data_IF_168452477843
#
_entry.id   IF_168452477843
#
_cell.length_a   1.000
_cell.length_b   1.000
_cell.length_c   1.000
_cell.angle_alpha   90.00
_cell.angle_beta   90.00
_cell.angle_gamma   90.00
#
_symmetry.space_group_name_H-M   'P 1'
#
loop_
_entity.id
_entity.type
_entity.pdbx_description
1 polymer ?
#
# COMPACT_ATOMS: atom_id res chain seq x y z
N UNK A 1 -82.89 39.95 15.19
CA UNK A 1 -81.84 39.12 15.51
C UNK A 1 -80.31 39.55 15.98
N UNK A 2 -79.85 39.04 17.35
CA UNK A 2 -78.46 39.43 17.48
C UNK A 2 -77.48 38.58 16.73
N UNK A 3 -76.73 39.46 16.05
CA UNK A 3 -75.38 38.46 15.74
C UNK A 3 -74.01 37.91 16.77
N UNK A 4 -74.04 37.11 17.70
CA UNK A 4 -73.30 36.54 18.12
C UNK A 4 -71.68 36.54 17.93
N UNK A 5 -70.86 37.57 17.71
CA UNK A 5 -69.76 37.26 17.50
C UNK A 5 -69.05 36.41 18.51
N UNK A 6 -69.15 35.12 18.25
CA UNK A 6 -67.97 34.24 18.73
C UNK A 6 -66.55 34.74 18.76
N UNK A 7 -66.09 35.15 19.68
CA UNK A 7 -64.20 35.46 19.68
C UNK A 7 -63.72 34.35 19.96
N UNK A 8 -62.86 34.02 18.84
CA UNK A 8 -62.24 32.48 19.02
C UNK A 8 -61.46 32.95 20.52
N UNK A 9 -61.30 32.00 21.38
CA UNK A 9 -60.25 32.02 22.49
C UNK A 9 -58.70 31.93 22.21
N UNK A 10 -57.97 32.70 23.03
CA UNK A 10 -56.66 32.82 22.73
C UNK A 10 -55.69 30.77 22.87
N UNK A 11 -54.88 30.51 22.45
CA UNK A 11 -54.61 29.35 21.95
C UNK A 11 -53.75 28.83 23.25
N UNK A 12 -53.02 29.83 23.71
CA UNK A 12 -52.13 29.72 25.32
C UNK A 12 -52.93 29.66 26.74
N UNK A 13 -54.04 30.80 27.07
CA UNK A 13 -54.84 30.89 28.04
C UNK A 13 -56.44 30.16 28.30
N UNK A 14 -56.80 30.39 26.68
CA UNK A 14 -58.07 29.82 26.71
C UNK A 14 -59.13 31.13 27.29
N UNK A 15 -59.01 32.10 27.90
CA UNK A 15 -59.81 33.08 28.54
C UNK A 15 -59.93 34.19 28.06
N UNK A 16 -59.15 34.79 26.86
CA UNK A 16 -59.10 35.90 25.97
C UNK A 16 -59.60 35.90 24.87
N UNK A 17 -59.93 37.15 24.17
CA UNK A 17 -60.69 37.28 22.77
C UNK A 17 -59.58 37.19 22.52
N UNK A 18 -59.39 35.87 20.85
CA UNK A 18 -57.98 36.16 20.39
C UNK A 18 -58.56 37.59 19.70
N UNK A 19 -57.58 38.60 19.49
CA UNK A 19 -57.58 39.58 18.49
C UNK A 19 -56.11 39.20 17.37
N UNK A 20 -55.25 38.58 17.44
CA UNK A 20 -54.31 38.33 16.74
C UNK A 20 -54.26 37.20 16.54
N UNK A 21 -53.75 36.94 15.21
CA UNK A 21 -53.61 35.68 14.11
C UNK A 21 -52.04 35.54 13.43
N UNK A 22 -51.16 34.71 14.14
CA UNK A 22 -50.13 35.00 13.47
C UNK A 22 -50.17 33.43 12.26
N UNK A 23 -49.65 34.49 11.16
CA UNK A 23 -49.81 33.62 9.90
C UNK A 23 -48.80 32.68 9.24
N UNK A 24 -47.54 32.35 10.52
CA UNK A 24 -46.23 31.01 10.20
C UNK A 24 -47.11 30.34 10.89
N UNK A 25 -47.53 29.99 12.61
CA UNK A 25 -48.07 29.11 13.19
C UNK A 25 -49.88 29.11 12.77
N UNK A 26 -50.23 29.50 12.36
CA UNK A 26 -51.86 29.92 12.23
C UNK A 26 -52.65 30.51 13.42
N UNK A 27 -51.61 30.07 14.79
CA UNK A 27 -52.89 30.36 15.79
C UNK A 27 -53.13 31.95 16.60
N UNK A 28 -54.05 31.62 17.00
CA UNK A 28 -54.90 32.70 17.27
C UNK A 28 -54.51 32.90 19.34
N UNK A 29 -53.85 34.14 19.11
CA UNK A 29 -53.45 34.66 20.42
C UNK A 29 -54.14 35.82 20.91
N UNK A 30 -54.26 36.29 22.39
CA UNK A 30 -54.63 37.60 22.56
C UNK A 30 -53.68 38.98 22.96
N UNK A 31 -53.36 39.84 23.23
CA UNK A 31 -52.42 40.87 23.58
C UNK A 31 -51.37 40.48 23.99
N UNK A 32 -51.35 39.47 24.92
CA UNK A 32 -50.21 38.88 25.61
C UNK A 32 -49.50 38.13 25.49
N UNK A 33 -50.12 37.15 24.90
CA UNK A 33 -49.27 35.72 24.76
C UNK A 33 -49.13 36.28 23.23
N UNK A 34 -49.38 37.05 21.81
CA UNK A 34 -48.92 37.01 21.13
C UNK A 34 -47.34 38.23 21.08
N UNK A 35 -47.60 38.52 22.39
CA UNK A 35 -46.08 39.39 22.81
C UNK A 35 -45.05 38.40 23.17
N UNK A 36 -45.08 37.51 23.96
CA UNK A 36 -44.90 36.34 24.55
C UNK A 36 -44.41 35.40 23.16
N UNK A 37 -45.59 35.28 22.25
CA UNK A 37 -44.91 34.06 20.93
C UNK A 37 -44.11 34.81 20.29
N UNK A 38 -43.82 36.51 19.88
CA UNK A 38 -42.84 37.30 19.40
C UNK A 38 -41.33 37.16 20.25
N UNK A 39 -41.36 36.90 21.72
CA UNK A 39 -40.41 37.12 22.32
C UNK A 39 -39.59 35.71 21.82
N UNK A 40 -40.57 34.56 21.81
CA UNK A 40 -39.96 33.51 21.54
C UNK A 40 -39.79 33.15 20.13
N UNK A 41 -40.07 33.80 19.24
CA UNK A 41 -39.31 33.80 17.94
C UNK A 41 -38.08 34.41 17.67
N UNK A 42 -37.78 35.56 18.75
CA UNK A 42 -36.98 36.30 19.11
C UNK A 42 -35.98 35.44 19.61
N UNK A 43 -35.67 34.98 20.25
CA UNK A 43 -34.80 34.12 21.16
C UNK A 43 -34.66 33.05 19.90
N UNK A 44 -35.07 32.15 19.42
CA UNK A 44 -35.26 31.92 18.06
C UNK A 44 -33.85 31.98 17.21
N UNK A 45 -34.44 33.44 16.70
CA UNK A 45 -33.41 33.87 15.55
C UNK A 45 -31.76 34.44 16.19
N UNK A 46 -31.89 34.75 17.40
CA UNK A 46 -30.80 34.67 18.13
C UNK A 46 -29.92 33.72 17.94
N UNK A 47 -30.62 32.11 18.84
CA UNK A 47 -29.78 31.00 18.66
C UNK A 47 -29.78 30.70 17.27
N UNK A 48 -30.02 30.93 16.34
CA UNK A 48 -30.05 30.62 14.78
C UNK A 48 -28.32 31.52 14.65
N UNK A 49 -28.31 32.74 15.07
CA UNK A 49 -27.24 33.78 14.29
C UNK A 49 -26.01 33.43 15.31
N UNK A 50 -26.29 32.80 16.46
CA UNK A 50 -25.35 32.19 17.62
C UNK A 50 -24.49 31.35 16.50
N UNK A 51 -25.09 29.89 16.47
CA UNK A 51 -24.80 28.94 15.35
C UNK A 51 -24.50 29.48 14.09
N UNK A 52 -25.13 30.48 13.38
CA UNK A 52 -24.36 30.74 12.00
C UNK A 52 -23.04 31.52 12.38
N UNK A 53 -22.70 32.62 13.61
CA UNK A 53 -21.27 32.98 13.82
C UNK A 53 -20.45 31.67 14.17
N UNK A 54 -20.81 30.95 14.87
CA UNK A 54 -19.88 30.16 15.28
C UNK A 54 -19.73 29.19 13.89
N UNK A 55 -20.11 28.38 13.11
CA UNK A 55 -19.81 28.09 11.92
C UNK A 55 -19.00 28.50 11.13
N UNK A 56 -19.40 29.65 10.90
CA UNK A 56 -18.68 31.05 10.10
C UNK A 56 -17.35 31.23 10.52
N UNK A 57 -16.85 31.59 12.24
CA UNK A 57 -15.82 31.05 12.97
C UNK A 57 -14.81 29.77 12.64
N UNK A 58 -15.72 28.98 12.11
CA UNK A 58 -14.83 27.67 12.36
C UNK A 58 -14.62 26.97 11.01
N UNK A 59 -15.32 27.93 9.77
CA UNK A 59 -14.77 27.70 8.97
C UNK A 59 -13.38 28.17 8.48
N UNK A 60 -12.96 29.85 9.15
CA UNK A 60 -12.17 30.60 8.90
C UNK A 60 -11.01 29.97 9.92
N UNK A 61 -11.30 30.07 11.33
CA UNK A 61 -10.22 28.88 11.54
C UNK A 61 -9.70 27.21 10.94
N UNK A 62 -10.86 26.70 10.32
CA UNK A 62 -10.02 25.27 9.52
C UNK A 62 -8.98 25.92 8.08
N UNK A 63 -9.29 27.14 7.68
CA UNK A 63 -8.98 27.87 5.96
C UNK A 63 -7.27 27.79 7.09
N UNK A 64 -6.83 27.94 7.89
CA UNK A 64 -5.39 27.57 8.49
C UNK A 64 -5.05 26.48 8.88
N UNK A 65 -5.78 25.59 8.99
CA UNK A 65 -5.61 24.07 9.38
C UNK A 65 -5.33 23.04 8.24
N UNK A 66 -3.78 23.05 8.13
CA UNK A 66 -3.01 22.09 7.07
C UNK A 66 -4.13 20.74 6.99
N UNK A 67 -4.41 20.37 5.26
CA UNK A 67 -5.39 19.23 5.46
C UNK A 67 -4.40 17.90 5.26
N UNK A 68 -4.58 17.33 6.04
CA UNK A 68 -3.98 15.49 6.46
C UNK A 68 -3.28 14.96 5.33
N UNK A 69 -3.99 15.27 4.31
CA UNK A 69 -4.08 14.83 2.40
C UNK A 69 -2.71 15.78 1.59
N UNK A 70 -2.41 16.78 1.84
CA UNK A 70 -1.44 17.77 1.81
C UNK A 70 -0.61 17.57 2.45
N UNK A 71 -0.50 17.03 3.90
CA UNK A 71 1.27 16.38 4.27
C UNK A 71 1.14 14.80 3.84
N UNK A 72 0.40 14.30 2.95
CA UNK A 72 0.80 12.49 2.30
C UNK A 72 1.22 12.62 1.27
N UNK A 73 0.82 13.79 0.66
CA UNK A 73 0.95 14.43 -0.80
C UNK A 73 2.88 14.70 -0.80
N UNK A 74 3.25 15.74 0.29
CA UNK A 74 4.59 16.01 0.95
C UNK A 74 5.10 14.91 1.00
N UNK A 75 4.42 13.88 1.97
CA UNK A 75 5.45 12.87 2.49
C UNK A 75 5.70 11.71 0.80
N UNK A 76 4.57 11.74 0.13
CA UNK A 76 4.73 10.83 -0.88
C UNK A 76 5.68 10.96 -1.89
N UNK A 77 5.82 12.73 -2.07
CA UNK A 77 6.90 12.74 -2.84
C UNK A 77 7.77 12.90 -2.36
N UNK A 78 8.52 13.10 -1.96
CA UNK A 78 9.63 12.96 -0.52
C UNK A 78 10.25 11.59 -0.65
N UNK A 79 9.64 10.93 -0.70
CA UNK A 79 9.77 9.02 -0.98
C UNK A 79 10.15 8.48 -2.34
N UNK A 80 9.50 9.49 -2.94
CA UNK A 80 9.51 9.38 -4.39
C UNK A 80 10.56 9.64 -4.95
N UNK A 81 11.00 11.27 -4.86
CA UNK A 81 12.41 11.59 -5.09
C UNK A 81 13.84 10.64 -4.35
N UNK A 82 13.68 10.31 -2.91
CA UNK A 82 14.17 8.69 -2.31
C UNK A 82 14.40 7.90 -3.81
N UNK A 83 13.76 6.96 -3.52
CA UNK A 83 13.86 6.08 -4.88
C UNK A 83 14.14 6.21 -5.76
N UNK A 84 14.32 7.85 -6.66
CA UNK A 84 14.40 7.65 -7.98
C UNK A 84 16.09 8.19 -7.47
N UNK A 85 16.66 8.89 -6.54
CA UNK A 85 17.82 9.14 -5.94
C UNK A 85 18.83 7.96 -5.67
N UNK A 86 18.20 7.09 -5.04
CA UNK A 86 18.61 5.90 -4.89
C UNK A 86 18.83 4.58 -6.27
N UNK A 87 17.88 4.36 -6.79
CA UNK A 87 18.10 3.83 -8.06
C UNK A 87 18.68 4.01 -9.23
N UNK A 88 19.35 5.68 -9.05
CA UNK A 88 20.66 6.20 -9.78
C UNK A 88 21.72 6.03 -8.95
N UNK A 89 21.84 6.27 -7.95
CA UNK A 89 23.24 5.94 -7.20
C UNK A 89 23.59 4.33 -7.12
N UNK A 90 22.80 3.10 -7.37
CA UNK A 90 22.86 1.69 -7.53
C UNK A 90 23.41 1.70 -8.71
N UNK A 91 22.72 2.02 -9.84
CA UNK A 91 23.23 1.90 -11.28
C UNK A 91 24.27 2.32 -11.78
N UNK A 92 24.21 3.89 -11.12
CA UNK A 92 26.52 4.06 -11.31
C UNK A 92 27.27 3.12 -10.61
N UNK A 93 27.26 2.56 -9.39
CA UNK A 93 27.69 1.64 -8.40
C UNK A 93 28.31 0.71 -9.38
N UNK A 94 27.05 -0.18 -9.93
CA UNK A 94 27.22 -1.13 -11.41
C UNK A 94 27.82 -0.79 -11.81
N UNK A 95 28.15 0.33 -13.10
CA UNK A 95 28.79 0.04 -13.70
C UNK A 95 30.27 0.95 -13.53
N UNK A 96 30.59 0.85 -12.14
CA UNK A 96 31.57 1.42 -11.86
C UNK A 96 31.93 -0.03 -11.42
N UNK A 97 31.57 -1.08 -11.16
CA UNK A 97 31.89 -2.22 -10.44
C UNK A 97 32.02 -3.37 -11.76
N UNK A 98 31.41 -3.11 -13.29
CA UNK A 98 31.37 -3.73 -13.95
C UNK A 98 32.87 -3.03 -14.75
N UNK A 99 33.08 -1.95 -14.44
CA UNK A 99 34.23 -1.26 -15.26
C UNK A 99 35.69 -1.65 -14.64
N UNK A 100 35.64 -1.79 -12.99
CA UNK A 100 36.74 -2.24 -11.77
C UNK A 100 37.01 -3.72 -12.52
N UNK A 101 35.58 -4.46 -12.42
CA UNK A 101 35.89 -5.86 -13.17
C UNK A 101 36.61 -6.24 -14.28
N UNK A 102 36.64 -6.15 -15.67
CA UNK A 102 37.06 -5.28 -16.66
C UNK A 102 38.36 -5.29 -16.76
N UNK A 103 39.04 -4.12 -16.17
CA UNK A 103 39.96 -3.93 -15.90
C UNK A 103 41.07 -4.58 -15.35
N UNK A 104 40.38 -5.30 -14.24
CA UNK A 104 41.58 -6.32 -13.56
C UNK A 104 41.37 -7.99 -14.52
N UNK A 105 40.37 -8.07 -15.26
CA UNK A 105 40.23 -9.35 -16.20
C UNK A 105 41.72 -8.49 -17.33
N UNK A 106 41.55 -7.89 -17.78
CA UNK A 106 42.89 -7.08 -18.55
C UNK A 106 44.11 -7.30 -17.72
N UNK A 107 43.93 -6.54 -16.85
CA UNK A 107 45.23 -6.38 -15.95
C UNK A 107 45.84 -8.17 -15.94
N UNK A 108 44.80 -8.69 -15.51
CA UNK A 108 45.59 -10.19 -15.37
C UNK A 108 45.92 -10.80 -16.70
N UNK A 109 45.72 -10.58 -17.92
CA UNK A 109 46.37 -11.15 -19.30
C UNK A 109 47.42 -10.42 -19.62
N UNK A 110 47.58 -9.65 -19.32
CA UNK A 110 49.03 -8.37 -19.74
C UNK A 110 49.88 -9.42 -18.71
N UNK A 111 49.67 -9.35 -16.98
CA UNK A 111 50.54 -9.94 -16.48
C UNK A 111 50.91 -11.28 -17.16
N UNK A 112 50.41 -12.37 -17.09
CA UNK A 112 50.37 -13.58 -18.22
C UNK A 112 51.00 -13.09 -19.01
N UNK A 113 50.41 -12.48 -19.97
CA UNK A 113 51.53 -12.58 -21.05
C UNK A 113 53.09 -11.31 -20.93
N UNK A 114 53.36 -10.87 -19.83
CA UNK A 114 54.41 -10.44 -19.47
C UNK A 114 55.35 -11.45 -18.84
N UNK A 115 54.87 -12.60 -18.26
CA UNK A 115 55.72 -13.58 -17.34
C UNK A 115 56.32 -14.46 -18.66
N UNK A 116 55.23 -14.92 -19.83
CA UNK A 116 55.69 -15.15 -21.08
C UNK A 116 56.65 -14.53 -21.93
N UNK A 117 56.73 -13.55 -21.45
CA UNK A 117 57.66 -13.01 -22.79
C UNK A 117 59.18 -12.53 -22.14
N UNK A 118 59.30 -12.37 -20.70
CA UNK A 118 60.28 -12.40 -19.35
C UNK A 118 60.77 -13.72 -19.95
N UNK A 119 60.19 -14.87 -19.34
CA UNK A 119 61.05 -16.23 -19.74
C UNK A 119 61.46 -16.89 -20.85
N UNK A 120 61.20 -16.30 -21.74
CA UNK A 120 61.25 -16.47 -23.04
C UNK A 120 62.06 -15.75 -23.22
N UNK A 121 62.07 -14.18 -22.64
CA UNK A 121 63.48 -13.90 -23.07
C UNK A 121 64.69 -13.70 -22.19
N UNK A 122 64.93 -14.72 -21.45
CA UNK A 122 65.41 -15.40 -20.11
C UNK A 122 66.44 -16.31 -20.80
N UNK A 123 65.40 -17.23 -21.21
CA UNK A 123 65.94 -18.68 -22.01
C UNK A 123 66.16 -18.68 -23.16
N UNK A 124 65.97 -17.45 -24.16
CA UNK A 124 66.41 -17.24 -25.41
C UNK A 124 65.59 -17.98 -26.24
N UNK A 125 64.27 -18.74 -26.10
CA UNK A 125 63.10 -19.26 -26.56
C UNK A 125 62.17 -18.30 -27.45
N UNK A 126 61.91 -18.02 -28.69
CA UNK A 126 61.19 -17.91 -29.20
C UNK A 126 61.16 -17.21 -30.50
N UNK A 127 60.52 -17.90 -31.33
CA UNK A 127 60.24 -17.63 -32.42
C UNK A 127 59.41 -16.78 -33.01
N UNK A 128 59.16 -16.54 -34.35
CA UNK A 128 58.71 -15.14 -35.11
C UNK A 128 57.31 -15.30 -35.04
N UNK A 129 56.54 -17.00 -34.80
CA UNK A 129 55.29 -17.07 -34.53
C UNK A 129 55.00 -16.84 -32.78
N UNK A 130 55.88 -17.13 -32.15
CA UNK A 130 55.44 -15.95 -30.44
C UNK A 130 55.03 -14.65 -30.55
N UNK A 131 56.63 -13.85 -31.52
CA UNK A 131 56.79 -12.58 -31.47
C UNK A 131 55.07 -11.86 -32.33
N UNK A 132 54.50 -12.79 -33.08
CA UNK A 132 53.34 -12.42 -33.96
C UNK A 132 52.22 -12.84 -33.22
N UNK A 133 52.11 -13.77 -31.98
CA UNK A 133 51.10 -14.01 -31.48
C UNK A 133 51.09 -12.87 -29.80
N UNK A 134 52.50 -12.54 -29.58
CA UNK A 134 52.13 -11.48 -28.44
C UNK A 134 51.53 -9.78 -28.72
N UNK A 135 51.96 -9.72 -29.91
CA UNK A 135 52.12 -8.72 -30.59
C UNK A 135 49.98 -8.40 -31.11
N UNK A 136 49.90 -9.73 -31.73
CA UNK A 136 48.45 -9.82 -32.09
C UNK A 136 47.58 -9.66 -30.16
N UNK A 137 47.89 -10.28 -29.06
CA UNK A 137 47.72 -10.47 -27.76
C UNK A 137 47.44 -8.87 -27.69
N UNK A 138 48.30 -8.42 -27.61
CA UNK A 138 48.44 -7.04 -27.14
C UNK A 138 47.64 -6.21 -28.13
N UNK A 139 47.85 -6.19 -29.25
CA UNK A 139 46.63 -5.11 -29.53
C UNK A 139 45.00 -5.34 -29.36
N UNK A 140 44.64 -6.42 -29.13
CA UNK A 140 43.39 -6.98 -29.02
C UNK A 140 43.38 -5.96 -27.34
N UNK A 141 44.19 -6.92 -26.43
CA UNK A 141 44.12 -6.36 -24.96
C UNK A 141 43.93 -4.59 -24.80
N UNK A 142 44.86 -3.72 -25.98
CA UNK A 142 44.68 -2.80 -26.08
C UNK A 142 42.85 -2.07 -26.57
N UNK A 143 42.36 -2.94 -27.67
CA UNK A 143 41.32 -2.43 -28.40
C UNK A 143 40.13 -3.23 -27.20
N UNK A 144 40.20 -3.81 -26.10
CA UNK A 144 39.33 -4.06 -25.48
C UNK A 144 39.23 -3.27 -23.86
N UNK A 145 40.98 -2.88 -24.04
CA UNK A 145 40.52 -1.38 -22.35
C UNK A 145 40.03 -0.01 -23.27
N UNK A 146 40.54 0.16 -24.34
CA UNK A 146 39.50 1.17 -25.08
C UNK A 146 38.22 0.88 -25.62
N UNK A 147 37.20 -0.18 -25.97
CA UNK A 147 36.48 -0.33 -26.26
C UNK A 147 36.00 -1.16 -24.97
N UNK A 148 35.33 -0.46 -23.59
CA UNK A 148 34.10 -1.18 -23.31
C UNK A 148 33.64 -2.38 -23.48
N UNK A 149 33.85 -2.89 -23.41
CA UNK A 149 32.93 -4.20 -23.66
C UNK A 149 31.19 -4.32 -23.34
N UNK A 150 30.32 -3.71 -23.97
CA UNK A 150 29.13 -4.32 -23.43
C UNK A 150 28.06 -3.39 -22.40
N UNK A 151 28.38 -2.03 -22.68
CA UNK A 151 27.18 -1.09 -21.59
C UNK A 151 27.11 0.60 -23.07
N UNK A 152 26.09 -0.42 -23.94
CA UNK A 152 26.05 0.53 -24.80
C UNK A 152 25.00 1.82 -24.80
N UNK A 153 24.30 1.26 -24.04
CA UNK A 153 22.85 1.95 -23.97
C UNK A 153 22.35 1.46 -22.40
N UNK A 154 22.05 2.24 -21.77
CA UNK A 154 21.31 2.59 -20.45
C UNK A 154 19.72 2.43 -21.02
N UNK A 155 18.96 0.89 -20.84
CA UNK A 155 17.24 1.30 -21.19
C UNK A 155 16.74 1.82 -19.79
N UNK A 156 15.78 2.95 -19.85
CA UNK A 156 14.44 2.71 -19.18
C UNK A 156 13.70 1.61 -19.00
N UNK A 157 13.60 0.90 -18.19
CA UNK A 157 12.28 -0.28 -17.74
C UNK A 157 10.95 0.54 -17.81
N UNK A 158 10.39 0.24 -19.09
CA UNK A 158 9.24 1.31 -19.13
C UNK A 158 8.03 0.32 -18.70
N UNK A 159 8.19 -1.20 -18.24
CA UNK A 159 7.54 -1.98 -17.54
C UNK A 159 6.94 -1.37 -16.23
N UNK A 160 7.73 -1.29 -15.07
CA UNK A 160 7.99 -1.06 -14.22
C UNK A 160 8.04 0.45 -13.30
N UNK A 161 6.67 1.02 -13.35
CA UNK A 161 6.71 2.94 -13.20
C UNK A 161 7.49 3.04 -11.74
N UNK A 162 8.43 3.83 -12.03
CA UNK A 162 9.07 3.79 -9.91
C UNK A 162 8.13 4.83 -9.01
N UNK A 163 7.49 5.24 -9.93
CA UNK A 163 6.39 6.44 -9.26
C UNK A 163 5.04 6.05 -9.79
N UNK A 164 4.28 5.90 -8.68
CA UNK A 164 2.72 5.93 -9.54
C UNK A 164 2.28 6.60 -8.93
N UNK A 165 1.25 7.43 -9.56
CA UNK A 165 0.36 8.71 -9.85
C UNK A 165 -0.44 8.48 -8.94
N UNK A 166 -0.93 9.84 -8.34
CA UNK A 166 -2.06 10.32 -6.74
C UNK A 166 -3.39 10.30 -7.77
N UNK A 167 -4.41 9.68 -7.33
CA UNK A 167 -5.55 10.03 -7.62
C UNK A 167 -6.28 10.57 -6.55
N UNK A 168 -7.19 11.80 -6.27
CA UNK A 168 -8.69 12.19 -5.67
C UNK A 168 -9.72 11.45 -6.09
N UNK A 169 -10.27 11.12 -4.71
CA UNK A 169 -12.04 10.22 -4.65
C UNK A 169 -11.98 11.15 -3.72
N UNK A 170 -13.19 11.63 -4.70
CA UNK A 170 -14.41 12.48 -3.93
C UNK A 170 -15.35 11.61 -3.06
N UNK A 171 -15.92 11.57 -2.15
CA UNK A 171 -17.25 10.73 -1.73
C UNK A 171 -18.06 11.41 -2.56
N UNK A 172 -18.63 12.50 -3.72
CA UNK A 172 -19.82 12.79 -3.93
C UNK A 172 -20.18 12.37 -5.57
N UNK A 173 -20.62 11.20 -5.71
CA UNK A 173 -21.15 10.63 -6.87
C UNK A 173 -21.90 9.55 -6.49
N UNK A 174 -22.70 9.78 -5.48
CA UNK A 174 -23.95 8.86 -5.33
C UNK A 174 -25.10 9.27 -6.07
N UNK A 175 -25.43 8.26 -7.23
CA UNK A 175 -26.63 8.79 -7.67
C UNK A 175 -26.07 9.36 -9.19
N UNK A 176 -25.00 8.58 -10.10
CA UNK A 176 -25.30 8.18 -11.44
C UNK A 176 -24.89 7.18 -12.17
N UNK A 177 -25.31 6.39 -12.78
CA UNK A 177 -25.08 4.96 -12.89
C UNK A 177 -23.79 4.22 -12.57
N UNK A 178 -24.77 3.35 -11.91
CA UNK A 178 -24.46 1.51 -12.28
C UNK A 178 -23.78 1.22 -13.21
N UNK A 179 -22.50 1.32 -12.85
CA UNK A 179 -21.33 0.22 -13.36
C UNK A 179 -20.59 0.02 -12.74
N UNK A 180 -21.69 -0.97 -11.96
CA UNK A 180 -21.04 -2.06 -11.10
C UNK A 180 -20.60 -3.39 -12.52
N UNK A 181 -19.36 -2.95 -12.85
CA UNK A 181 -18.23 -3.83 -13.49
C UNK A 181 -17.25 -3.51 -14.20
N UNK A 182 -16.63 -3.11 -13.35
CA UNK A 182 -14.90 -2.65 -14.07
C UNK A 182 -14.37 -3.02 -12.33
N UNK A 183 -13.84 -3.58 -11.22
CA UNK A 183 -12.78 -3.90 -10.85
C UNK A 183 -12.20 -5.27 -11.81
N UNK A 184 -11.41 -5.04 -12.86
CA UNK A 184 -10.75 -6.08 -13.68
C UNK A 184 -9.38 -5.40 -14.02
N UNK A 185 -8.74 -5.67 -13.38
CA UNK A 185 -7.22 -6.56 -13.78
C UNK A 185 -6.09 -5.60 -14.81
N UNK A 186 -5.17 -4.38 -14.14
CA UNK A 186 -3.88 -4.82 -14.66
C UNK A 186 -2.91 -5.71 -13.63
N UNK A 187 -2.93 -7.20 -14.26
CA UNK A 187 -1.52 -7.48 -13.27
C UNK A 187 -0.68 -7.47 -13.39
N UNK A 188 0.17 -7.15 -12.27
CA UNK A 188 1.54 -7.13 -11.97
C UNK A 188 2.22 -8.30 -13.06
N UNK A 189 3.06 -8.26 -13.99
CA UNK A 189 3.75 -9.33 -14.82
C UNK A 189 4.49 -10.06 -13.31
N UNK A 190 4.05 -11.24 -13.24
CA UNK A 190 4.66 -12.31 -12.74
C UNK A 190 6.00 -12.04 -13.09
N UNK A 191 6.68 -11.65 -11.40
CA UNK A 191 8.10 -12.18 -11.39
C UNK A 191 7.84 -13.73 -11.04
N UNK A 192 8.26 -14.54 -12.26
CA UNK A 192 7.99 -16.28 -11.96
C UNK A 192 8.56 -16.23 -11.10
N UNK A 193 8.67 -16.41 -9.63
CA UNK A 193 9.00 -16.99 -8.93
C UNK A 193 7.52 -18.23 -9.00
N UNK A 194 8.18 -19.80 -9.29
CA UNK A 194 7.11 -20.81 -8.95
C UNK A 194 7.30 -20.90 -7.48
N UNK A 195 6.61 -20.00 -6.84
CA UNK A 195 6.60 -20.22 -5.15
C UNK A 195 5.50 -21.37 -5.10
N UNK A 196 5.46 -21.87 -4.35
CA UNK A 196 4.59 -22.88 -3.95
C UNK A 196 5.16 -23.16 -2.37
N UNK A 197 3.59 -23.94 -1.82
CA UNK A 197 3.81 -24.32 -1.03
C UNK A 197 4.45 -25.72 -0.77
N UNK A 198 5.28 -26.15 0.94
CA UNK A 198 6.45 -27.16 0.43
C UNK A 198 6.28 -27.58 2.20
N UNK A 199 6.09 -27.03 3.29
CA UNK A 199 6.19 -27.27 4.61
C UNK A 199 4.47 -27.10 5.28
N UNK A 200 4.06 -27.98 5.64
CA UNK A 200 2.65 -28.18 6.74
C UNK A 200 3.31 -28.65 7.84
N UNK A 201 2.29 -28.13 8.57
CA UNK A 201 2.33 -28.97 10.23
C UNK A 201 0.98 -29.07 10.43
N UNK A 202 0.56 -29.76 11.37
CA UNK A 202 -0.74 -30.42 11.12
C UNK A 202 -1.42 -31.02 9.81
N UNK A 203 -2.92 -31.22 10.02
CA UNK A 203 -3.76 -31.76 9.21
C UNK A 203 -4.09 -30.68 8.08
N UNK A 204 -2.71 -30.22 7.24
CA UNK A 204 -2.95 -29.26 5.98
C UNK A 204 -2.16 -30.73 5.14
N UNK A 205 -3.01 -30.56 3.37
CA UNK A 205 -2.67 -31.16 2.79
C UNK A 205 -2.10 -30.21 2.02
N UNK A 206 -0.71 -30.65 0.83
CA UNK A 206 -0.34 -29.75 0.25
C UNK A 206 -0.46 -30.37 -0.99
N UNK A 207 -1.37 -29.74 -2.22
CA UNK A 207 -1.13 -30.70 -3.05
C UNK A 207 -0.69 -29.61 -4.41
N UNK A 208 -1.28 -30.18 -5.88
CA UNK A 208 -1.47 -29.39 -6.69
C UNK A 208 0.11 -29.03 -7.10
N UNK A 209 0.93 -30.00 -7.10
CA UNK A 209 2.87 -29.56 -7.16
C UNK A 209 2.66 -28.41 -6.15
N UNK A 210 2.14 -28.21 -4.90
CA UNK A 210 2.76 -27.29 -3.82
C UNK A 210 1.47 -25.84 -4.25
N UNK A 211 0.26 -25.75 -5.20
CA UNK A 211 -0.49 -24.96 -5.38
C UNK A 211 -1.64 -24.54 -4.62
N UNK A 212 -2.05 -25.47 -3.98
CA UNK A 212 -3.48 -26.20 -3.24
C UNK A 212 -3.06 -26.63 -2.04
N UNK A 213 -3.58 -25.64 -0.99
CA UNK A 213 -3.37 -26.32 0.36
C UNK A 213 -4.78 -26.61 0.64
N UNK A 214 -5.00 -27.76 0.66
CA UNK A 214 -6.53 -28.40 1.79
C UNK A 214 -6.16 -28.84 3.45
N UNK A 215 -7.03 -27.85 4.08
CA UNK A 215 -7.29 -28.16 5.41
C UNK A 215 -8.43 -28.59 5.34
N UNK A 216 -7.69 -30.16 6.08
CA UNK A 216 -8.87 -31.67 6.51
C UNK A 216 -9.50 -31.51 7.73
N UNK A 217 -9.05 -31.10 8.82
CA UNK A 217 -9.30 -30.92 10.54
C UNK A 217 -9.73 -29.78 10.65
N UNK A 218 -10.87 -30.28 11.99
CA UNK A 218 -11.93 -29.58 12.23
C UNK A 218 -11.21 -28.77 13.50
N UNK A 219 -10.56 -29.07 14.33
CA UNK A 219 -10.51 -28.50 15.47
C UNK A 219 -8.25 -27.82 15.71
N UNK A 220 -7.51 -28.28 14.64
CA UNK A 220 -6.25 -28.06 15.06
C UNK A 220 -5.67 -26.68 14.01
N UNK A 221 -4.97 -25.50 14.81
CA UNK A 221 -4.37 -24.67 14.15
C UNK A 221 -3.30 -25.66 12.89
N UNK A 222 -3.13 -24.79 11.70
CA UNK A 222 -2.07 -25.55 10.81
C UNK A 222 -1.64 -24.48 10.38
N UNK A 223 0.01 -24.80 10.37
CA UNK A 223 0.52 -23.93 9.57
C UNK A 223 1.22 -24.37 8.27
N UNK A 224 1.57 -23.39 7.44
CA UNK A 224 1.86 -23.85 5.88
C UNK A 224 3.06 -23.12 5.85
N UNK A 225 4.16 -22.99 5.42
CA UNK A 225 4.75 -22.13 4.55
C UNK A 225 5.65 -22.64 3.12
N UNK A 226 5.85 -21.46 2.57
CA UNK A 226 6.40 -21.58 1.01
C UNK A 226 7.78 -21.78 1.45
N UNK A 227 8.22 -22.22 0.10
CA UNK A 227 9.52 -23.14 -0.30
C UNK A 227 10.33 -22.09 -0.09
N UNK A 228 10.41 -21.10 -0.46
CA UNK A 228 11.55 -19.90 -0.81
C UNK A 228 11.89 -19.19 0.54
N UNK A 229 12.73 -18.51 1.07
CA UNK A 229 13.24 -17.70 1.74
C UNK A 229 13.51 -16.41 1.60
N UNK A 230 12.91 -15.25 1.43
CA UNK A 230 13.24 -14.09 0.95
C UNK A 230 13.98 -13.00 1.87
N UNK A 231 14.75 -12.32 1.55
CA UNK A 231 16.41 -11.27 2.22
C UNK A 231 16.96 -10.32 1.65
N UNK A 232 16.04 -10.32 0.17
CA UNK A 232 16.26 -8.47 -0.59
C UNK A 232 15.01 -8.33 -1.12
N UNK A 233 14.90 -7.19 -1.59
CA UNK A 233 13.66 -6.80 -2.71
C UNK A 233 12.55 -6.91 -2.84
N UNK A 234 11.77 -6.89 -2.99
CA UNK A 234 9.91 -6.44 -3.21
C UNK A 234 9.62 -7.88 -3.69
N UNK A 235 8.47 -8.96 -3.01
CA UNK A 235 8.06 -10.28 -3.59
C UNK A 235 6.86 -9.88 -3.49
N UNK A 236 5.77 -10.43 -4.66
CA UNK A 236 4.32 -10.15 -4.17
C UNK A 236 3.67 -11.65 -4.66
N UNK A 237 2.84 -11.95 -3.47
CA UNK A 237 2.13 -13.19 -3.55
C UNK A 237 0.45 -13.29 -3.20
N UNK A 238 0.10 -14.15 -4.29
CA UNK A 238 -1.31 -13.84 -4.47
C UNK A 238 -1.95 -15.44 -3.82
N UNK A 239 -2.81 -15.41 -3.16
CA UNK A 239 -3.48 -16.32 -2.32
C UNK A 239 -5.17 -16.18 -3.23
N UNK A 240 -5.55 -17.26 -3.58
CA UNK A 240 -7.16 -17.39 -3.58
C UNK A 240 -7.84 -18.30 -2.92
N UNK A 241 -8.59 -17.64 -2.11
CA UNK A 241 -9.27 -18.34 -1.25
C UNK A 241 -10.31 -19.31 -2.05
N UNK A 242 -10.41 -20.79 -2.45
CA UNK A 242 -11.30 -21.45 -2.63
C UNK A 242 -12.38 -21.88 -2.00
N UNK A 243 -12.26 -21.79 -0.62
CA UNK A 243 -13.24 -22.40 -0.11
C UNK A 243 -13.08 -22.25 0.97
N UNK A 244 -13.42 -21.17 1.86
CA UNK A 244 -14.05 -20.89 3.69
C UNK A 244 -14.91 -21.34 3.72
N UNK A 245 -15.52 -22.53 4.45
CA UNK A 245 -16.90 -22.85 5.18
C UNK A 245 -16.60 -22.47 6.54
N UNK A 246 -17.70 -21.18 7.19
CA UNK A 246 -17.94 -20.58 8.38
C UNK A 246 -16.52 -20.16 9.09
N UNK A 247 -16.11 -19.00 8.49
CA UNK A 247 -15.44 -18.25 9.70
C UNK A 247 -14.14 -19.09 10.43
N UNK A 248 -13.52 -19.08 9.47
CA UNK A 248 -11.93 -19.82 10.15
C UNK A 248 -11.07 -18.63 9.83
N UNK A 249 -11.00 -18.31 11.07
CA UNK A 249 -9.77 -17.93 11.00
C UNK A 249 -8.25 -18.10 10.39
N UNK A 250 -7.85 -17.36 9.21
CA UNK A 250 -7.20 -17.20 8.24
C UNK A 250 -5.52 -16.38 8.88
N UNK A 251 -4.41 -16.49 8.79
CA UNK A 251 -3.86 -15.36 8.98
C UNK A 251 -2.54 -15.74 7.63
N UNK A 252 -2.43 -14.45 7.52
CA UNK A 252 -1.07 -14.38 6.19
C UNK A 252 -0.51 -13.51 6.46
N UNK A 253 0.78 -13.88 6.37
CA UNK A 253 2.16 -12.97 7.07
C UNK A 253 3.24 -13.64 6.20
N UNK A 254 4.59 -13.10 6.74
CA UNK A 254 5.89 -13.44 6.58
C UNK A 254 6.65 -13.84 8.14
N UNK A 255 7.50 -14.53 7.99
CA UNK A 255 8.27 -15.52 9.75
C UNK A 255 9.41 -15.50 8.95
N UNK A 256 10.47 -15.34 10.52
CA UNK A 256 12.03 -15.33 10.13
C UNK A 256 11.85 -17.15 9.73
N UNK A 257 13.08 -17.34 8.79
CA UNK A 257 13.14 -18.71 8.21
C UNK A 257 13.78 -19.61 9.04
N UNK A 258 14.41 -18.71 10.59
CA UNK A 258 15.02 -19.64 11.57
C UNK A 258 13.94 -20.11 12.44
N UNK A 259 12.88 -19.58 12.34
CA UNK A 259 11.51 -19.91 13.16
C UNK A 259 11.12 -21.05 13.31
N UNK A 260 11.21 -22.04 14.08
CA UNK A 260 10.21 -23.40 13.85
C UNK A 260 9.10 -23.02 13.58
N UNK A 261 8.26 -24.48 12.60
CA UNK A 261 6.93 -24.62 12.64
C UNK A 261 6.17 -24.69 14.19
N UNK A 262 4.96 -24.44 14.52
CA UNK A 262 4.42 -24.41 15.75
C UNK A 262 2.75 -23.88 16.01
N UNK A 263 1.73 -24.50 16.24
CA UNK A 263 0.76 -24.30 16.32
C UNK A 263 0.14 -22.74 16.32
N UNK A 264 1.28 -21.82 16.75
CA UNK A 264 0.75 -20.10 17.62
C UNK A 264 2.34 -19.71 16.83
N UNK A 265 2.97 -20.11 15.27
CA UNK A 265 3.68 -19.25 14.89
C UNK A 265 3.30 -17.75 14.32
N UNK A 266 2.28 -17.26 14.80
CA UNK A 266 1.96 -15.93 14.24
C UNK A 266 1.98 -15.22 15.81
N UNK A 267 2.53 -15.87 16.98
CA UNK A 267 2.64 -15.34 18.08
C UNK A 267 4.45 -15.07 18.35
N UNK A 268 5.02 -15.60 17.47
CA UNK A 268 6.52 -15.53 17.50
C UNK A 268 6.99 -13.84 17.21
N UNK A 269 7.95 -13.54 17.93
CA UNK A 269 8.19 -12.17 17.71
C UNK A 269 8.97 -11.69 16.29
N UNK A 270 9.25 -13.08 15.51
CA UNK A 270 9.52 -12.72 13.84
C UNK A 270 8.43 -12.68 12.90
N UNK A 271 6.97 -12.66 13.50
CA UNK A 271 6.40 -13.24 12.48
C UNK A 271 5.17 -11.73 12.44
N UNK A 272 4.67 -11.42 10.99
CA UNK A 272 4.20 -9.94 10.85
C UNK A 272 3.43 -10.36 9.56
N UNK A 273 1.69 -10.26 9.95
CA UNK A 273 0.97 -10.35 9.13
C UNK A 273 -0.12 -9.65 9.44
N UNK A 274 -1.14 -10.25 8.69
CA UNK A 274 -3.07 -9.80 8.85
C UNK A 274 -3.26 -10.92 8.71
N UNK A 275 -4.39 -10.89 9.65
CA UNK A 275 -5.67 -12.09 9.97
C UNK A 275 -7.09 -11.83 9.96
N UNK A 276 -8.20 -12.28 9.87
CA UNK A 276 -9.65 -12.18 9.76
C UNK A 276 -9.64 -11.35 11.09
N UNK A 277 -11.14 -11.42 11.54
CA UNK A 277 -11.50 -10.04 12.22
C UNK A 277 -10.88 -8.91 12.52
N UNK A 278 -10.13 -8.67 11.74
CA UNK A 278 -9.49 -6.79 11.36
C UNK A 278 -8.36 -7.28 12.99
N UNK A 279 -7.56 -8.76 12.88
CA UNK A 279 -6.17 -8.70 13.67
C UNK A 279 -5.54 -8.44 12.64
N UNK A 280 -4.23 -7.86 13.00
CA UNK A 280 -3.07 -8.16 12.71
C UNK A 280 -1.54 -7.78 13.63
N UNK A 281 -0.96 -8.84 13.41
CA UNK A 281 0.55 -9.06 14.48
C UNK A 281 1.77 -8.30 13.37
N UNK A 282 2.40 -7.38 14.69
CA UNK A 282 3.27 -6.72 15.01
C UNK A 282 4.53 -7.20 15.37
N UNK A 283 5.25 -8.32 14.83
CA UNK A 283 6.60 -9.02 15.70
C UNK A 283 5.89 -10.10 16.61
N UNK A 284 4.46 -10.53 16.28
CA UNK A 284 3.88 -11.56 17.20
C UNK A 284 2.77 -11.17 18.01
N UNK A 285 2.44 -9.57 18.45
CA UNK A 285 1.99 -9.01 19.30
C UNK A 285 0.64 -9.02 18.63
N UNK A 286 0.09 -9.34 19.05
CA UNK A 286 -1.94 -8.99 18.05
C UNK A 286 -1.99 -7.47 18.50
N UNK A 287 -2.62 -6.79 17.25
CA UNK A 287 -3.33 -6.06 17.50
C UNK A 287 -4.58 -6.13 16.89
N UNK A 288 -5.80 -5.28 17.23
CA UNK A 288 -7.02 -5.55 16.64
C UNK A 288 -7.35 -3.85 17.04
N UNK A 289 -8.04 -3.51 15.68
CA UNK A 289 -9.01 -2.24 15.47
C UNK A 289 -10.38 -2.51 15.33
N UNK A 290 -11.18 -2.46 16.68
CA UNK A 290 -11.98 -2.53 16.84
C UNK A 290 -13.43 -1.32 16.23
N UNK A 291 -12.20 0.41 15.85
CA UNK A 291 -13.12 0.94 15.66
C UNK A 291 -13.19 0.94 13.86
N UNK A 292 -12.58 0.09 13.38
CA UNK A 292 -12.77 -0.03 11.75
C UNK A 292 -14.18 -0.66 11.39
N UNK A 293 -14.88 0.30 10.71
CA UNK A 293 -16.00 0.48 9.76
C UNK A 293 -16.45 -1.18 9.07
N UNK A 294 -15.15 -1.47 8.94
CA UNK A 294 -15.34 -2.69 7.91
C UNK A 294 -14.64 -3.82 8.49
N UNK A 295 -15.60 -5.43 8.62
CA UNK A 295 -14.68 -6.47 8.62
C UNK A 295 -14.10 -6.83 7.63
N UNK A 296 -12.25 -7.36 7.87
CA UNK A 296 -11.50 -7.82 6.38
C UNK A 296 -11.90 -9.43 6.71
N UNK A 297 -12.83 -9.83 6.89
CA UNK A 297 -13.06 -11.44 6.82
C UNK A 297 -13.03 -11.95 5.51
N UNK A 298 -11.57 -12.70 5.62
CA UNK A 298 -12.07 -13.60 4.46
C UNK A 298 -13.01 -14.70 3.86
N UNK A 299 -13.57 -14.71 2.66
CA UNK A 299 -14.85 -15.30 1.90
C UNK A 299 -13.97 -15.98 0.78
N UNK A 300 -14.89 -16.86 0.77
CA UNK A 300 -14.96 -17.81 -0.41
C UNK A 300 -14.70 -16.78 -1.59
N UNK A 301 -14.04 -17.60 -2.80
CA UNK A 301 -13.13 -16.50 -3.93
C UNK A 301 -12.41 -15.02 -3.39
N UNK A 302 -12.08 -14.60 -2.24
CA UNK A 302 -11.24 -14.15 -1.99
C UNK A 302 -9.68 -14.02 -2.70
N UNK A 303 -8.98 -12.62 -3.49
CA UNK A 303 -7.81 -12.80 -3.45
C UNK A 303 -7.07 -11.95 -3.16
N UNK A 304 -5.87 -12.54 -2.35
CA UNK A 304 -5.33 -12.14 -1.16
C UNK A 304 -4.17 -11.79 -1.78
N UNK A 305 -3.78 -10.29 -2.08
CA UNK A 305 -2.31 -10.00 -1.83
C UNK A 305 -1.48 -9.43 -1.27
N UNK A 306 -0.45 -9.77 -0.87
CA UNK A 306 0.60 -9.70 -0.09
C UNK A 306 1.77 -9.10 -0.57
N UNK A 307 2.01 -8.44 0.02
CA UNK A 307 3.59 -7.49 -0.83
C UNK A 307 4.56 -7.20 0.53
N UNK A 308 5.21 -7.98 0.23
CA UNK A 308 6.65 -7.75 0.98
C UNK A 308 7.60 -7.13 0.50
N UNK A 309 8.62 -6.26 0.96
CA UNK A 309 9.56 -5.38 0.99
C UNK A 309 10.79 -5.74 1.91
N UNK A 310 11.51 -6.18 1.34
CA UNK A 310 13.12 -6.76 2.21
C UNK A 310 14.03 -6.00 2.31
N UNK A 311 14.04 -4.44 1.62
CA UNK A 311 14.67 -3.49 0.97
C UNK A 311 15.51 -3.17 2.24
N UNK A 312 14.25 -2.33 3.23
CA UNK A 312 14.69 -1.75 4.41
C UNK A 312 15.08 -2.70 5.88
#
# INVERSE_FOLDING_TARGET
MASVTSKTPCVTCGKGAGLFKCEGCTQIFCTKHVTEHRQTLHHQLDEIIVEHDSLQEKIIENKNQSNPLTKYIDEWEQRSIMKIQQMAKETRQEIVQLSNIHKRTISKELNLLTERIKNAREEDDFFETDLINWISTLSRLKDELMNFPSLNSIKEDQLVPLIYQLKLVTRSSEFDDISMHQYLQIEPQMTASGDIFERCLNGANIEDSGRLVEHSAWDCSVEVRGKFGYSYGIHRFRFQIEKNPRGTWIFFGIISKSQPMTECSYESSSAYGWADYNDYFLGGIRQNDQNADQFSDTVENDVITLIVDCTN
#
